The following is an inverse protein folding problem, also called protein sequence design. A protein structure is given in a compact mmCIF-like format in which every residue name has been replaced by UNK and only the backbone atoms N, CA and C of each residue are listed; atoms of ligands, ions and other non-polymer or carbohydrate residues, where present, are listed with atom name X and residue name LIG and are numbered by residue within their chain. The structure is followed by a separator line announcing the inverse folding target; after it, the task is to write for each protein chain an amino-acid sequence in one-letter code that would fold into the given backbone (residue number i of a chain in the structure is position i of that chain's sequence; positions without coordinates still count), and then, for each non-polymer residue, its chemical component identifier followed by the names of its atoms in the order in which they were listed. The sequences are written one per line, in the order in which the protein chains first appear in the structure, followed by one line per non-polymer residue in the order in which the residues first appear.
data_IF_626426382477
#
_entry.id   IF_626426382477
#
_cell.length_a   1.000
_cell.length_b   1.000
_cell.length_c   1.000
_cell.angle_alpha   90.00
_cell.angle_beta   90.00
_cell.angle_gamma   90.00
#
_symmetry.space_group_name_H-M   'P 1'
#
loop_
_entity.id
_entity.type
_entity.pdbx_description
1 polymer ?
#
# COMPACT_ATOMS: atom_id res chain seq x y z
N UNK A 1 10.46 -5.88 -6.24
CA UNK A 1 9.22 -5.31 -6.63
C UNK A 1 8.24 -4.68 -5.45
N UNK A 2 7.58 -3.69 -5.61
CA UNK A 2 6.80 -3.14 -4.47
C UNK A 2 5.33 -2.65 -4.74
N UNK A 3 4.40 -3.50 -4.43
CA UNK A 3 3.12 -3.31 -4.61
C UNK A 3 2.33 -2.19 -4.16
N UNK A 4 1.56 -1.36 -4.67
CA UNK A 4 1.09 -0.39 -4.13
C UNK A 4 -0.69 -0.25 -4.11
N UNK A 5 -1.00 0.03 -3.20
CA UNK A 5 -2.67 0.23 -2.94
C UNK A 5 -3.26 1.44 -1.88
N UNK A 6 -3.16 3.16 -2.63
CA UNK A 6 -3.03 4.09 -1.93
C UNK A 6 -5.20 4.35 -1.62
N UNK A 7 -5.72 3.98 -2.03
CA UNK A 7 -7.25 4.58 -1.77
C UNK A 7 -8.12 3.68 -2.01
N UNK A 8 -9.41 3.65 -1.14
CA UNK A 8 -10.37 2.58 -1.43
C UNK A 8 -11.46 2.92 -2.24
N UNK A 9 -12.06 1.86 -3.32
CA UNK A 9 -12.57 2.74 -4.72
C UNK A 9 -14.21 3.02 -3.37
N UNK A 10 -14.62 2.95 -2.01
CA UNK A 10 -15.33 3.18 -1.14
C UNK A 10 -15.37 4.51 -1.02
N UNK A 11 -16.01 5.49 -1.64
CA UNK A 11 -15.94 7.11 -0.55
C UNK A 11 -16.72 7.36 0.54
N UNK A 12 -16.79 7.53 1.61
CA UNK A 12 -18.31 7.87 2.34
C UNK A 12 -17.46 8.85 3.87
N UNK A 13 -18.16 9.57 4.45
CA UNK A 13 -17.58 10.55 5.27
C UNK A 13 -16.97 9.60 6.60
N UNK A 14 -17.20 8.57 6.89
CA UNK A 14 -16.52 7.30 7.94
C UNK A 14 -15.41 7.04 7.57
N UNK A 15 -14.65 7.05 6.47
CA UNK A 15 -13.66 6.75 5.92
C UNK A 15 -12.38 7.80 5.25
N UNK A 16 -12.71 8.98 5.49
CA UNK A 16 -12.10 9.95 5.19
C UNK A 16 -10.80 10.20 5.74
N UNK A 17 -10.50 9.60 7.18
CA UNK A 17 -9.51 9.66 7.90
C UNK A 17 -8.99 8.44 7.68
N UNK A 18 -8.74 7.69 6.56
CA UNK A 18 -8.18 6.79 5.77
C UNK A 18 -7.80 6.98 4.41
N UNK A 19 -8.31 7.82 3.76
CA UNK A 19 -7.58 8.41 2.86
C UNK A 19 -6.52 9.10 2.60
N UNK A 20 -6.06 8.75 1.72
CA UNK A 20 -4.31 9.45 1.59
C UNK A 20 -4.52 10.31 -0.22
N UNK A 21 -4.23 10.71 -0.39
CA UNK A 21 -3.74 11.64 -1.55
C UNK A 21 -2.22 11.09 -2.51
N UNK A 22 -2.29 11.25 -3.67
CA UNK A 22 -0.60 10.79 -4.30
C UNK A 22 0.15 11.57 -3.61
N UNK A 23 0.19 12.61 -3.35
CA UNK A 23 1.39 13.63 -3.19
C UNK A 23 1.43 13.19 -1.12
N UNK A 24 0.84 12.56 -0.61
CA UNK A 24 1.08 11.96 0.32
C UNK A 24 2.14 10.88 0.30
N UNK A 25 2.34 9.99 -0.52
CA UNK A 25 2.98 8.95 -1.10
C UNK A 25 4.35 9.38 -1.31
N UNK A 26 4.88 10.66 -1.81
CA UNK A 26 6.09 11.16 -2.54
C UNK A 26 6.90 10.86 -1.56
N UNK A 27 7.31 9.82 -0.01
CA UNK A 27 8.23 9.22 0.28
C UNK A 27 8.21 7.75 0.06
N UNK A 28 7.76 7.01 -0.61
CA UNK A 28 7.74 5.68 -1.18
C UNK A 28 7.63 5.65 -2.38
N UNK A 29 7.00 6.94 -3.26
CA UNK A 29 7.50 7.14 -4.47
C UNK A 29 8.54 7.32 -5.30
N UNK A 30 9.65 7.92 -3.70
CA UNK A 30 11.19 8.38 -3.64
C UNK A 30 12.00 7.23 -3.68
N UNK A 31 11.44 5.86 -3.64
CA UNK A 31 12.50 5.36 -2.84
C UNK A 31 13.22 4.93 -4.30
N UNK A 32 15.02 4.67 -3.72
CA UNK A 32 15.40 4.52 -5.38
C UNK A 32 15.37 2.73 -5.71
N UNK A 33 15.90 2.70 -6.37
CA UNK A 33 15.70 1.00 -7.13
C UNK A 33 14.43 0.31 -7.24
N UNK A 34 13.56 1.06 -6.55
CA UNK A 34 12.05 0.12 -6.66
C UNK A 34 11.14 0.08 -8.19
N UNK A 35 10.76 -0.91 -8.10
CA UNK A 35 9.91 -1.28 -8.79
C UNK A 35 8.10 -1.41 -8.65
N UNK A 36 7.62 -0.58 -9.07
CA UNK A 36 5.95 -0.26 -8.49
C UNK A 36 5.12 -1.11 -9.29
N UNK A 37 4.12 -1.79 -8.72
CA UNK A 37 3.65 -2.86 -9.10
C UNK A 37 1.78 -1.73 -8.73
N UNK A 38 1.16 -1.54 -9.62
CA UNK A 38 -0.73 -1.41 -9.38
C UNK A 38 -0.89 -2.60 -8.32
N UNK A 39 -1.86 -2.51 -7.39
CA UNK A 39 -2.45 -3.16 -6.56
C UNK A 39 -4.10 -2.23 -6.63
N UNK A 40 -3.77 -1.07 -6.91
CA UNK A 40 -5.38 -0.56 -6.80
C UNK A 40 -6.19 -1.16 -7.81
N UNK A 41 -7.60 -1.43 -6.93
CA UNK A 41 -8.27 -2.04 -7.38
C UNK A 41 -9.45 -1.19 -8.58
N UNK A 42 -9.62 0.22 -8.57
CA UNK A 42 -10.55 0.67 -9.26
C UNK A 42 -9.74 2.53 -9.27
N UNK A 43 -10.73 3.06 -10.18
CA UNK A 43 -10.11 4.59 -10.02
C UNK A 43 -8.84 4.95 -10.16
N UNK A 44 -7.93 4.08 -10.79
CA UNK A 44 -6.22 4.48 -10.84
C UNK A 44 -5.74 4.88 -11.95
N UNK A 45 -6.46 5.30 -12.79
CA UNK A 45 -5.62 5.40 -14.19
C UNK A 45 -5.60 6.82 -14.33
N UNK A 46 -6.20 7.88 -13.80
CA UNK A 46 -5.51 9.19 -13.49
C UNK A 46 -4.61 9.81 -12.68
N UNK A 47 -4.43 8.35 -11.13
CA UNK A 47 -3.78 8.89 -10.36
C UNK A 47 -2.08 8.03 -10.71
N UNK A 48 -2.08 6.91 -11.86
CA UNK A 48 -0.82 6.74 -12.68
C UNK A 48 -0.69 7.61 -13.35
N UNK A 49 -1.15 8.13 -14.15
CA UNK A 49 -0.52 9.92 -14.56
C UNK A 49 -0.07 10.81 -13.86
N UNK A 50 -0.40 10.51 -12.66
CA UNK A 50 -0.31 12.14 -11.73
C UNK A 50 1.42 11.29 -11.29
N UNK A 51 0.99 10.31 -10.89
CA UNK A 51 2.39 9.83 -10.22
C UNK A 51 3.32 10.01 -11.37
N UNK A 52 3.56 9.78 -12.40
CA UNK A 52 4.67 9.46 -13.73
C UNK A 52 4.16 11.57 -13.47
N UNK A 53 3.86 11.83 -13.54
CA UNK A 53 3.94 13.31 -14.09
C UNK A 53 4.57 14.26 -13.03
N UNK A 54 3.72 14.08 -12.04
CA UNK A 54 4.58 15.05 -10.60
C UNK A 54 5.76 14.33 -10.02
N UNK A 55 6.06 12.57 -10.28
CA UNK A 55 6.91 12.30 -9.37
C UNK A 55 7.95 11.28 -10.39
N UNK A 56 7.93 11.51 -11.37
CA UNK A 56 8.33 10.64 -12.64
C UNK A 56 8.58 9.58 -12.33
N UNK A 57 7.47 8.92 -11.83
CA UNK A 57 7.48 7.45 -11.23
C UNK A 57 6.42 6.75 -12.06
N UNK A 58 7.17 5.35 -12.93
CA UNK A 58 6.04 4.46 -13.59
C UNK A 58 5.60 3.30 -12.55
N UNK A 59 4.31 3.27 -12.71
CA UNK A 59 3.87 2.18 -11.36
C UNK A 59 3.14 1.45 -12.93
N UNK A 60 3.61 0.25 -12.65
CA UNK A 60 3.38 -0.86 -13.46
C UNK A 60 1.91 -1.38 -13.08
N UNK A 61 1.17 -1.41 -14.26
CA UNK A 61 -0.20 -1.90 -14.38
C UNK A 61 -0.43 -2.49 -15.25
N UNK A 62 -1.06 -4.29 -14.75
CA UNK A 62 -1.40 -5.38 -15.82
C UNK A 62 -2.88 -5.41 -16.29
N UNK A 63 -3.00 -4.74 -17.72
CA UNK A 63 -4.00 -4.23 -18.14
C UNK A 63 -5.26 -5.55 -18.21
N UNK A 64 -5.04 -6.93 -18.47
CA UNK A 64 -5.54 -8.04 -18.06
C UNK A 64 -6.12 -8.54 -16.94
N UNK A 65 -5.48 -8.08 -15.80
CA UNK A 65 -6.11 -8.43 -14.55
C UNK A 65 -7.35 -7.44 -14.13
N UNK A 66 -8.39 -8.22 -13.36
CA UNK A 66 -9.49 -7.57 -13.08
C UNK A 66 -9.39 -7.88 -11.55
N UNK A 67 -8.24 -6.23 -10.75
CA UNK A 67 -8.14 -5.74 -9.85
C UNK A 67 -9.48 -6.12 -8.97
N UNK A 68 -10.73 -6.24 -9.66
CA UNK A 68 -11.46 -6.36 -8.58
C UNK A 68 -12.49 -7.37 -8.44
N UNK A 69 -12.72 -8.30 -9.34
CA UNK A 69 -13.59 -9.54 -9.53
C UNK A 69 -12.48 -10.51 -9.68
N UNK A 70 -11.33 -10.48 -9.79
CA UNK A 70 -10.30 -11.88 -9.81
C UNK A 70 -9.32 -11.70 -8.71
N UNK A 71 -9.67 -11.90 -7.43
CA UNK A 71 -9.11 -12.12 -6.10
C UNK A 71 -7.65 -12.93 -5.75
N UNK A 72 -8.21 -14.34 -6.98
CA UNK A 72 -6.99 -15.28 -6.98
C UNK A 72 -5.84 -14.85 -7.55
N UNK A 73 -5.96 -14.26 -8.59
CA UNK A 73 -4.68 -13.94 -9.81
C UNK A 73 -3.92 -11.99 -9.03
N UNK A 74 -5.18 -11.22 -7.99
CA UNK A 74 -4.52 -10.30 -6.96
C UNK A 74 -3.83 -11.34 -6.18
N UNK A 75 -4.11 -12.34 -5.35
CA UNK A 75 -3.71 -12.94 -4.37
C UNK A 75 -2.05 -13.44 -5.02
N UNK A 76 -2.03 -14.15 -6.17
CA UNK A 76 -1.49 -14.41 -7.26
C UNK A 76 0.15 -13.57 -7.52
N UNK A 77 -0.42 -12.65 -7.65
CA UNK A 77 0.19 -11.23 -8.49
C UNK A 77 1.21 -10.99 -6.94
N UNK A 78 0.54 -10.44 -5.87
CA UNK A 78 0.39 -10.31 -4.38
C UNK A 78 2.24 -10.81 -4.15
N UNK A 79 1.56 -12.12 -4.09
CA UNK A 79 2.53 -13.72 -3.50
C UNK A 79 3.94 -13.28 -4.45
N UNK A 80 3.62 -12.74 -5.81
CA UNK A 80 5.37 -12.74 -6.62
C UNK A 80 6.29 -11.17 -6.12
N UNK A 81 5.55 -10.69 -5.22
CA UNK A 81 6.32 -8.96 -5.05
C UNK A 81 6.73 -9.51 -3.44
N UNK A 82 8.21 -8.37 -3.77
CA UNK A 82 8.90 -8.82 -2.76
C UNK A 82 8.12 -7.86 -1.07
N UNK A 83 7.61 -6.68 -1.08
CA UNK A 83 6.96 -6.28 -0.49
C UNK A 83 5.41 -5.30 -0.80
N UNK A 84 4.68 -4.84 -0.37
CA UNK A 84 3.60 -4.30 -0.57
C UNK A 84 3.50 -3.30 0.45
N UNK A 85 2.66 -2.09 -0.14
CA UNK A 85 2.33 -1.29 1.15
C UNK A 85 1.19 -0.63 0.37
N UNK A 86 0.17 -0.59 1.53
CA UNK A 86 -0.81 -0.40 1.34
C UNK A 86 -1.52 0.64 2.69
N UNK A 87 -3.08 1.09 2.16
CA UNK A 87 -4.43 1.67 2.63
C UNK A 87 -4.71 0.42 3.25
N UNK A 88 -5.53 0.71 4.31
CA UNK A 88 -6.85 -0.49 4.89
C UNK A 88 -7.70 -0.66 3.98
N UNK A 89 -6.92 -1.68 3.17
CA UNK A 89 -8.43 -1.34 2.00
C UNK A 89 -8.19 -3.48 1.48
N UNK A 90 -9.05 -4.07 0.71
CA UNK A 90 -9.06 -5.41 0.56
C UNK A 90 -7.63 -6.18 0.39
N UNK A 91 -6.67 -5.27 -0.37
CA UNK A 91 -5.48 -5.72 -0.61
C UNK A 91 -4.63 -6.01 0.57
N UNK A 92 -4.60 -5.35 1.31
CA UNK A 92 -3.93 -5.29 3.15
C UNK A 92 -4.22 -7.01 3.67
N UNK A 93 -5.67 -7.37 3.01
CA UNK A 93 -6.09 -8.65 3.71
C UNK A 93 -5.72 -9.84 2.75
N UNK A 94 -4.94 -9.55 1.41
CA UNK A 94 -5.43 -10.65 0.35
C UNK A 94 -3.40 -11.17 1.05
N UNK A 95 -2.82 -9.56 0.67
CA UNK A 95 -1.39 -9.61 0.88
C UNK A 95 -0.94 -10.53 2.30
N UNK A 96 -1.77 -10.09 2.91
CA UNK A 96 -1.40 -10.68 4.17
C UNK A 96 -1.83 -11.93 4.51
N UNK A 97 -2.94 -12.29 3.61
CA UNK A 97 -3.33 -13.85 3.51
C UNK A 97 -1.96 -14.85 2.76
N UNK A 98 -1.88 -14.26 1.60
CA UNK A 98 -0.48 -15.21 0.55
C UNK A 98 0.77 -14.70 1.41
N UNK A 99 0.65 -13.97 3.00
CA UNK A 99 2.38 -14.23 3.52
C UNK A 99 3.01 -13.05 3.10
N UNK A 100 2.49 -11.92 2.42
CA UNK A 100 3.94 -11.12 1.29
C UNK A 100 3.83 -9.91 2.64
N UNK A 101 5.17 -9.14 2.90
CA UNK A 101 5.63 -8.55 3.44
C UNK A 101 5.08 -7.04 3.32
N UNK A 102 3.86 -6.96 4.31
CA UNK A 102 3.04 -5.65 4.07
C UNK A 102 3.23 -4.74 5.03
N UNK A 103 3.20 -3.26 4.71
CA UNK A 103 3.18 -2.25 5.44
C UNK A 103 1.95 -1.79 5.25
N UNK A 104 1.16 -1.48 6.22
CA UNK A 104 -0.14 -1.35 6.62
C UNK A 104 -0.24 0.16 7.16
N UNK A 105 0.27 1.27 6.33
CA UNK A 105 -0.43 2.91 6.66
C UNK A 105 -2.24 2.93 7.27
N UNK A 106 -2.04 3.37 8.54
CA UNK A 106 -3.07 3.29 8.84
C UNK A 106 -3.61 4.32 10.17
N UNK A 107 -4.94 4.60 9.96
CA UNK A 107 -5.92 5.42 10.96
C UNK A 107 -5.99 4.75 12.83
N UNK A 108 -4.84 5.08 13.83
CA UNK A 108 -5.59 4.55 14.91
C UNK A 108 -6.91 4.14 15.37
N UNK A 109 -7.68 5.06 15.26
CA UNK A 109 -9.12 5.27 15.53
C UNK A 109 -10.01 4.76 14.49
N UNK A 110 -9.66 4.17 13.70
CA UNK A 110 -10.10 3.34 12.61
C UNK A 110 -11.82 2.49 13.99
N UNK A 111 -12.28 2.82 13.72
CA UNK A 111 -13.59 1.62 14.06
C UNK A 111 -13.34 0.33 13.66
N UNK A 112 -12.79 0.22 12.45
CA UNK A 112 -12.53 -1.25 11.60
C UNK A 112 -11.12 -1.97 12.52
N UNK A 113 -10.38 -1.24 13.24
CA UNK A 113 -9.65 -1.83 13.89
C UNK A 113 -9.54 -3.31 14.31
N UNK A 114 -10.68 -3.60 15.20
CA UNK A 114 -11.46 -5.07 16.07
C UNK A 114 -11.85 -5.87 14.66
N UNK A 115 -12.00 -5.44 13.58
CA UNK A 115 -12.71 -6.28 12.49
C UNK A 115 -11.90 -6.85 11.35
N UNK A 116 -10.65 -6.00 11.30
CA UNK A 116 -10.04 -6.33 9.91
C UNK A 116 -8.68 -6.39 10.38
N UNK A 117 -7.82 -6.23 11.51
CA UNK A 117 -6.65 -5.99 11.91
C UNK A 117 -6.65 -6.74 13.15
N UNK A 118 -7.23 -7.18 13.79
CA UNK A 118 -7.28 -7.76 15.44
C UNK A 118 -6.03 -8.70 15.50
N UNK A 119 -5.19 -9.24 14.15
CA UNK A 119 -4.68 -10.87 13.99
C UNK A 119 -3.87 -9.94 12.42
N UNK A 120 -3.31 -9.13 12.72
CA UNK A 120 -2.11 -8.92 11.36
C UNK A 120 -1.71 -10.50 11.32
N UNK A 121 -1.31 -11.02 9.90
CA UNK A 121 -0.52 -11.90 10.43
C UNK A 121 0.76 -11.69 10.55
N UNK A 122 2.05 -12.85 10.64
CA UNK A 122 3.06 -12.15 11.23
C UNK A 122 4.05 -11.50 10.15
N UNK A 123 3.46 -10.93 8.83
CA UNK A 123 3.84 -10.32 7.28
C UNK A 123 3.57 -8.84 7.09
N UNK A 124 2.76 -8.73 8.55
CA UNK A 124 2.27 -7.26 8.29
C UNK A 124 2.75 -6.06 9.53
N UNK A 125 3.40 -5.23 8.98
CA UNK A 125 3.81 -4.43 9.61
C UNK A 125 2.70 -3.08 9.71
N UNK A 126 2.43 -2.60 10.88
CA UNK A 126 1.48 -1.25 10.69
C UNK A 126 1.94 0.03 11.46
N UNK A 127 1.77 0.61 10.22
CA UNK A 127 2.38 2.28 10.71
C UNK A 127 1.11 3.12 11.14
N UNK A 128 0.75 4.03 12.43
CA UNK A 128 -0.71 4.51 12.53
C UNK A 128 0.19 5.82 13.08
N UNK A 129 -1.16 6.54 12.51
CA UNK A 129 -1.24 8.17 12.64
C UNK A 129 -2.47 8.35 13.85
N UNK A 130 -2.59 9.71 14.47
CA UNK A 130 -3.53 10.06 14.97
C UNK A 130 -4.48 10.51 14.04
N UNK A 131 -6.22 10.59 14.23
CA UNK A 131 -6.97 11.35 13.27
C UNK A 131 -6.54 13.33 13.55
N UNK A 132 -6.30 13.58 12.42
CA UNK A 132 -6.06 15.05 11.47
C UNK A 132 -4.11 15.26 11.61
N UNK A 133 -3.55 14.19 12.01
CA UNK A 133 -2.06 14.64 11.58
C UNK A 133 -1.92 13.79 10.20
N UNK A 134 -0.97 14.27 9.39
CA UNK A 134 -0.42 14.09 8.15
C UNK A 134 -0.07 13.07 7.79
N UNK A 135 -0.28 12.45 6.42
CA UNK A 135 0.71 10.85 6.50
C UNK A 135 1.95 10.96 6.34
N UNK A 136 2.52 12.03 6.23
CA UNK A 136 4.07 12.15 5.96
C UNK A 136 4.83 11.42 6.88
N UNK A 137 4.59 11.83 7.61
CA UNK A 137 5.42 10.84 8.99
C UNK A 137 5.04 9.35 8.71
N UNK A 138 3.67 8.78 8.82
CA UNK A 138 3.51 7.43 8.88
C UNK A 138 4.64 6.61 6.92
N UNK A 139 4.32 7.49 6.21
CA UNK A 139 4.90 6.87 5.05
C UNK A 139 6.50 7.08 4.86
N UNK A 140 7.15 8.31 5.55
CA UNK A 140 8.48 8.61 5.57
C UNK A 140 9.28 6.84 6.55
N UNK A 141 8.30 6.63 7.87
CA UNK A 141 8.66 5.36 8.31
C UNK A 141 8.38 4.05 7.83
N UNK A 142 7.27 3.86 6.79
CA UNK A 142 7.22 2.87 5.74
C UNK A 142 8.47 3.02 4.93
N UNK A 143 8.95 4.30 4.56
CA UNK A 143 10.09 4.29 3.51
C UNK A 143 11.06 3.40 3.94
N UNK A 144 11.77 4.35 5.26
CA UNK A 144 12.95 3.55 6.15
C UNK A 144 12.53 2.30 6.25
N UNK A 145 11.32 1.50 6.78
CA UNK A 145 11.50 0.19 7.34
C UNK A 145 11.82 -0.67 6.03
N UNK A 146 11.42 -0.37 4.62
CA UNK A 146 12.01 -0.75 3.57
C UNK A 146 13.14 -0.92 2.93
N UNK A 147 13.92 0.26 3.09
CA UNK A 147 15.42 0.71 2.92
C UNK A 147 16.02 -0.25 4.11
N UNK A 148 16.09 -0.28 5.31
CA UNK A 148 16.66 -1.06 6.63
C UNK A 148 15.92 -2.51 6.18
N UNK A 149 15.39 -3.15 5.08
CA UNK A 149 15.29 -4.28 5.17
C UNK A 149 15.54 -5.08 3.94
N UNK A 150 15.64 -3.67 2.89
CA UNK A 150 16.77 -4.24 1.97
C UNK A 150 18.07 -4.44 2.08
N UNK A 151 18.73 -3.36 2.96
CA UNK A 151 20.15 -3.38 3.60
C UNK A 151 20.15 -4.59 4.22
N UNK A 152 19.30 -5.26 5.00
CA UNK A 152 19.87 -6.67 5.80
C UNK A 152 19.47 -7.49 4.93
N UNK A 153 18.94 -7.95 3.59
CA UNK A 153 18.79 -8.81 2.83
C UNK A 153 20.25 -8.58 1.49
N UNK A 154 21.07 -7.67 1.65
CA UNK A 154 22.32 -7.61 0.84
C UNK A 154 23.52 -8.61 1.64
N UNK A 155 23.08 -8.28 2.43
CA UNK A 155 24.18 -8.53 4.02
C UNK A 155 24.52 -10.12 4.26
N UNK A 156 23.54 -10.85 3.99
CA UNK A 156 23.48 -12.39 4.38
C UNK A 156 23.36 -13.06 2.98
#
# INVERSE_FOLDING_TARGET
FVGISWKSPVMNPRRLPNYTQIADWNPILSLPHVTFINLQARNFADDLVKMQDEFGVTVHNFDDLDHYNDLDDVAALSAALDTVVSVATAVSTITAGVGTPTQLAHWRQSPWNNILYTAPGPSVDVFERNTWEPWDGVFRSIAEDIINHKIMRRTT
#
